data_IF_334220173578
#
_entry.id   IF_334220173578
#
_cell.length_a   1.000
_cell.length_b   1.000
_cell.length_c   1.000
_cell.angle_alpha   90.00
_cell.angle_beta   90.00
_cell.angle_gamma   90.00
#
_symmetry.space_group_name_H-M   'P 1'
#
loop_
_entity.id
_entity.type
_entity.pdbx_description
1 polymer ?
#
# COMPACT_ATOMS: atom_id res chain seq x y z
N UNK A 1 -3.04 15.31 10.22
CA UNK A 1 -3.69 15.74 8.76
C UNK A 1 -3.33 16.66 8.21
N UNK A 2 -2.39 17.17 8.79
CA UNK A 2 -1.87 19.03 7.80
C UNK A 2 -1.04 18.45 6.87
N UNK A 3 -0.52 17.87 6.49
CA UNK A 3 0.55 17.38 5.79
C UNK A 3 0.25 17.10 4.42
N UNK A 4 -0.62 16.46 4.10
CA UNK A 4 -0.81 15.71 2.87
C UNK A 4 -1.81 16.93 2.00
N UNK A 5 -2.18 17.88 2.67
CA UNK A 5 -3.02 19.02 1.63
C UNK A 5 -1.81 20.02 1.41
N UNK A 6 -0.81 20.07 2.36
CA UNK A 6 0.32 20.78 1.84
C UNK A 6 1.10 20.55 0.92
N UNK A 7 1.32 18.74 0.70
CA UNK A 7 1.89 18.23 -0.17
C UNK A 7 0.67 18.86 -1.82
N UNK A 8 -0.12 18.77 -1.71
CA UNK A 8 -1.33 18.81 -2.94
C UNK A 8 -1.40 19.84 -3.49
N UNK A 9 -1.38 21.00 -2.44
CA UNK A 9 -0.93 22.29 -2.96
C UNK A 9 0.14 22.55 -3.43
N UNK A 10 1.14 22.33 -2.72
CA UNK A 10 2.69 22.23 -3.60
C UNK A 10 3.00 21.55 -4.86
N UNK A 11 2.26 20.32 -5.16
CA UNK A 11 1.84 19.84 -7.05
C UNK A 11 1.06 20.57 -7.24
N UNK A 12 0.19 21.48 -6.81
CA UNK A 12 -0.62 22.46 -7.76
C UNK A 12 0.24 23.57 -8.03
N UNK A 13 1.13 24.28 -7.12
CA UNK A 13 1.70 25.00 -7.06
C UNK A 13 2.83 24.94 -8.03
N UNK A 14 3.31 23.71 -8.11
CA UNK A 14 4.64 23.60 -8.99
C UNK A 14 3.96 23.35 -10.69
N UNK A 15 3.15 22.28 -10.86
CA UNK A 15 2.29 22.51 -12.11
C UNK A 15 1.94 23.67 -12.67
N UNK A 16 1.46 25.20 -11.36
CA UNK A 16 1.01 25.92 -12.38
C UNK A 16 2.21 26.46 -12.61
N UNK A 17 3.16 26.48 -12.21
CA UNK A 17 4.36 27.42 -12.13
C UNK A 17 5.48 27.17 -13.26
N UNK A 18 4.89 25.70 -13.50
CA UNK A 18 5.67 25.12 -14.20
C UNK A 18 5.21 25.35 -15.52
N UNK A 19 3.56 25.44 -15.62
CA UNK A 19 2.66 25.93 -17.25
C UNK A 19 3.08 27.72 -16.74
N UNK A 20 2.89 28.69 -16.05
CA UNK A 20 3.48 30.05 -16.41
C UNK A 20 4.54 30.07 -17.03
N UNK A 21 5.84 29.24 -16.66
CA UNK A 21 7.48 29.43 -17.19
C UNK A 21 7.14 29.19 -18.19
N UNK A 22 6.58 27.97 -18.94
CA UNK A 22 7.19 27.31 -20.52
C UNK A 22 5.85 27.83 -21.19
N UNK A 23 4.95 29.25 -21.27
CA UNK A 23 4.48 29.51 -22.28
C UNK A 23 5.47 29.91 -23.01
N UNK A 24 5.01 29.13 -24.52
CA UNK A 24 5.66 28.96 -25.41
C UNK A 24 6.34 27.78 -26.31
N UNK A 25 6.52 26.97 -25.02
CA UNK A 25 7.23 25.65 -25.29
C UNK A 25 5.91 24.24 -25.25
N UNK A 26 5.46 24.06 -26.52
CA UNK A 26 4.79 22.85 -26.40
C UNK A 26 5.21 21.41 -26.22
N UNK A 27 6.82 21.09 -26.58
CA UNK A 27 7.71 19.83 -25.64
C UNK A 27 7.33 19.53 -24.37
N UNK A 28 7.91 21.06 -23.54
CA UNK A 28 7.81 21.03 -21.99
C UNK A 28 6.20 20.78 -21.54
N UNK A 29 5.30 21.42 -21.71
CA UNK A 29 4.13 21.04 -21.88
C UNK A 29 3.74 19.45 -21.85
N UNK A 30 4.02 18.95 -23.04
CA UNK A 30 3.84 17.49 -23.46
C UNK A 30 4.69 16.60 -22.09
N UNK A 31 5.50 17.09 -21.93
CA UNK A 31 6.68 15.77 -21.16
C UNK A 31 6.17 15.73 -19.39
N UNK A 32 5.57 17.53 -18.83
CA UNK A 32 4.88 16.87 -17.84
C UNK A 32 3.72 16.67 -17.53
N UNK A 33 2.94 16.61 -18.51
CA UNK A 33 1.36 16.05 -18.80
C UNK A 33 1.88 14.43 -18.55
N UNK A 34 2.66 14.18 -19.14
CA UNK A 34 2.83 12.72 -19.30
C UNK A 34 3.50 12.39 -18.04
N UNK A 35 4.41 12.67 -17.41
CA UNK A 35 4.82 13.00 -15.95
C UNK A 35 3.71 12.54 -15.08
N UNK A 36 2.74 13.34 -15.18
CA UNK A 36 1.63 13.63 -14.45
C UNK A 36 0.51 12.61 -14.25
N UNK A 37 0.35 12.40 -15.42
CA UNK A 37 -0.65 11.48 -16.45
C UNK A 37 -0.15 10.06 -15.66
N UNK A 38 1.07 9.92 -16.05
CA UNK A 38 2.16 8.49 -15.43
C UNK A 38 1.63 8.50 -14.07
N UNK A 39 1.98 9.10 -13.52
CA UNK A 39 2.38 9.20 -11.59
C UNK A 39 0.61 8.68 -11.43
N UNK A 40 -0.23 9.65 -12.07
CA UNK A 40 -1.92 9.10 -11.50
C UNK A 40 -2.31 7.97 -11.74
N UNK A 41 -1.52 7.59 -13.39
CA UNK A 41 -1.80 5.67 -13.31
C UNK A 41 -1.41 5.04 -12.41
N UNK A 42 -0.23 5.60 -11.76
CA UNK A 42 0.68 4.44 -10.94
C UNK A 42 -0.18 4.38 -9.54
N UNK A 43 -0.41 5.98 -9.28
CA UNK A 43 -1.49 5.60 -8.23
C UNK A 43 -2.57 4.88 -7.98
N UNK A 44 -3.11 5.08 -9.25
CA UNK A 44 -4.79 4.33 -9.67
C UNK A 44 -4.45 2.65 -9.79
N UNK A 45 -3.57 2.26 -10.29
CA UNK A 45 -3.57 1.48 -11.19
C UNK A 45 -3.30 -0.21 -10.21
N UNK A 46 -3.66 -0.96 -10.16
CA UNK A 46 -3.38 -2.37 -9.23
C UNK A 46 -1.84 -3.15 -9.99
N UNK A 47 -1.32 -2.41 -10.40
CA UNK A 47 0.24 -3.01 -10.47
C UNK A 47 0.90 -2.81 -9.41
N UNK A 48 0.85 -2.04 -8.78
CA UNK A 48 1.30 -1.58 -6.84
C UNK A 48 0.31 -2.62 -5.81
N UNK A 49 -0.30 -2.71 -6.44
CA UNK A 49 -1.74 -3.83 -5.63
C UNK A 49 -1.15 -5.49 -5.97
N UNK A 50 -0.63 -6.03 -4.41
CA UNK A 50 -0.53 -7.44 -4.54
C UNK A 50 -2.08 -8.20 -4.79
N UNK A 51 -1.74 -9.32 -5.41
CA UNK A 51 -2.80 -10.51 -5.38
C UNK A 51 -3.30 -10.40 -4.24
N UNK A 52 -4.77 -10.42 -4.41
CA UNK A 52 -5.42 -11.02 -2.99
C UNK A 52 -6.44 -12.31 -2.97
N UNK A 53 -5.98 -13.22 -2.11
CA UNK A 53 -6.83 -14.33 -2.28
C UNK A 53 -7.94 -14.04 -1.13
N UNK A 54 -8.54 -14.77 -1.41
CA UNK A 54 -10.02 -15.16 -0.19
C UNK A 54 -9.09 -15.47 1.26
N UNK A 55 -9.78 -15.01 2.31
CA UNK A 55 -8.98 -15.01 3.62
C UNK A 55 -8.65 -16.51 4.16
N UNK A 56 -9.69 -17.61 3.90
CA UNK A 56 -9.55 -19.08 4.25
C UNK A 56 -8.26 -19.65 3.37
N UNK A 57 -7.95 -19.10 1.97
CA UNK A 57 -6.99 -19.95 0.89
C UNK A 57 -5.41 -18.82 1.27
N UNK A 58 -5.66 -17.61 1.41
CA UNK A 58 -4.40 -17.04 2.08
C UNK A 58 -4.11 -17.34 3.40
N UNK A 59 -4.86 -17.94 4.57
CA UNK A 59 -3.78 -18.38 5.49
C UNK A 59 -3.57 -20.04 5.59
N UNK A 60 -4.37 -20.93 4.78
CA UNK A 60 -3.58 -21.72 4.38
C UNK A 60 -2.33 -21.74 3.93
N UNK A 61 -2.18 -21.20 2.75
CA UNK A 61 -0.73 -20.29 2.27
C UNK A 61 0.31 -19.78 3.34
N UNK A 62 -0.68 -19.06 3.59
CA UNK A 62 0.83 -18.37 4.65
C UNK A 62 1.21 -19.37 5.50
N UNK A 63 0.32 -20.34 6.22
CA UNK A 63 1.08 -21.46 6.91
C UNK A 63 1.34 -22.52 6.41
N UNK A 64 1.18 -23.22 4.82
CA UNK A 64 1.87 -24.02 4.17
C UNK A 64 3.57 -23.50 4.06
N UNK A 65 3.98 -22.13 3.77
CA UNK A 65 5.03 -21.20 3.14
C UNK A 65 5.15 -20.96 4.36
N UNK A 66 5.25 -20.98 6.14
CA UNK A 66 5.70 -20.65 7.11
C UNK A 66 5.89 -19.46 6.84
N UNK A 67 5.31 -17.92 6.18
CA UNK A 67 5.02 -16.83 5.60
C UNK A 67 4.28 -16.16 6.41
N UNK A 68 4.62 -14.61 6.71
CA UNK A 68 3.48 -13.34 7.26
C UNK A 68 2.46 -13.10 6.30
N UNK A 69 1.34 -13.36 6.78
CA UNK A 69 0.33 -12.76 6.31
C UNK A 69 -0.18 -11.37 7.15
N UNK A 70 -0.40 -10.51 5.49
CA UNK A 70 -0.61 -8.97 5.22
C UNK A 70 -1.89 -8.70 5.35
N UNK A 71 -2.54 -8.45 5.77
CA UNK A 71 -3.96 -7.37 5.64
C UNK A 71 -3.68 -5.95 5.18
N UNK A 72 -4.15 -5.82 4.15
CA UNK A 72 -3.50 -4.11 3.61
C UNK A 72 -5.40 -3.59 2.73
N UNK A 73 -5.37 -2.35 2.76
CA UNK A 73 -6.14 -2.14 1.56
C UNK A 73 -5.94 -0.82 0.79
N UNK A 74 -6.28 -0.50 -0.66
CA UNK A 74 -5.94 0.40 -1.04
C UNK A 74 -5.77 2.06 -0.49
N UNK A 75 -5.09 2.96 -0.99
CA UNK A 75 -4.75 4.19 -0.26
C UNK A 75 -4.44 4.28 0.86
N UNK A 76 -4.10 3.11 1.79
CA UNK A 76 -2.92 3.37 2.63
C UNK A 76 -1.69 3.51 2.81
N UNK A 77 -1.24 4.61 2.95
CA UNK A 77 -0.31 5.38 2.83
C UNK A 77 0.35 4.29 4.13
N UNK A 78 0.40 3.55 5.01
CA UNK A 78 1.38 2.92 6.11
C UNK A 78 1.42 1.52 5.35
N UNK A 79 0.34 0.70 4.87
CA UNK A 79 0.57 -0.39 3.90
C UNK A 79 1.24 -0.85 2.58
N UNK A 80 1.75 0.81 2.16
CA UNK A 80 2.42 1.20 1.01
C UNK A 80 3.83 1.35 1.16
N UNK A 81 3.93 2.08 2.61
CA UNK A 81 5.66 1.71 3.29
C UNK A 81 5.94 0.79 3.58
N UNK A 82 4.94 -0.22 4.10
CA UNK A 82 5.14 -1.74 4.68
C UNK A 82 5.83 -2.37 3.34
N UNK A 83 5.09 -1.94 2.14
CA UNK A 83 5.80 -2.68 1.05
C UNK A 83 6.68 -2.55 0.14
N UNK A 84 6.72 -1.36 0.25
CA UNK A 84 8.05 -0.53 -0.23
C UNK A 84 9.20 -0.98 0.64
N UNK A 85 9.54 -0.99 2.27
CA UNK A 85 10.39 -1.52 3.10
C UNK A 85 10.62 -3.10 2.53
N UNK A 86 9.60 -4.07 2.19
CA UNK A 86 9.67 -5.33 2.19
C UNK A 86 10.15 -5.76 0.68
N UNK A 87 10.41 -4.53 -0.01
CA UNK A 87 10.46 -5.13 -1.62
C UNK A 87 11.14 -6.43 -1.92
N UNK A 88 12.52 -7.09 -1.45
CA UNK A 88 12.76 -8.00 -1.55
C UNK A 88 11.70 -9.35 -0.74
N UNK A 89 11.86 -9.26 0.60
CA UNK A 89 11.21 -10.31 1.08
C UNK A 89 9.80 -10.64 0.36
N UNK A 90 9.04 -9.20 0.97
CA UNK A 90 7.57 -8.89 0.65
C UNK A 90 7.08 -9.78 -0.48
N UNK A 91 7.79 -10.32 -1.50
CA UNK A 91 7.35 -11.16 -2.39
C UNK A 91 6.76 -12.62 -2.78
N UNK A 92 7.47 -12.96 -1.24
CA UNK A 92 6.76 -14.18 -0.19
C UNK A 92 6.31 -14.27 0.66
N UNK A 93 5.36 -13.07 0.82
CA UNK A 93 4.41 -12.99 1.92
C UNK A 93 2.98 -12.86 1.41
N UNK A 94 2.00 -13.45 2.21
CA UNK A 94 0.86 -13.78 1.49
C UNK A 94 0.20 -11.94 1.74
N UNK A 95 -0.66 -11.77 0.90
CA UNK A 95 -1.22 -10.05 1.01
C UNK A 95 -2.69 -10.50 1.03
N UNK A 96 -3.71 -10.11 1.79
CA UNK A 96 -4.97 -10.15 1.82
C UNK A 96 -5.69 -8.90 1.78
N UNK A 97 -6.66 -8.16 0.76
CA UNK A 97 -7.51 -7.12 0.90
C UNK A 97 -8.63 -7.03 1.55
N UNK A 98 -8.45 -6.38 2.63
CA UNK A 98 -9.96 -6.00 3.59
C UNK A 98 -11.10 -5.39 2.73
N UNK A 99 -10.83 -4.71 1.82
CA UNK A 99 -11.74 -4.26 1.03
C UNK A 99 -12.52 -5.43 0.21
N UNK A 100 -11.67 -6.25 -0.46
CA UNK A 100 -12.42 -7.18 -1.24
C UNK A 100 -12.74 -8.29 -0.51
N UNK A 101 -12.54 -8.33 0.84
CA UNK A 101 -12.77 -10.06 1.36
C UNK A 101 -13.49 -9.57 2.80
N UNK A 102 -14.84 -9.24 3.16
CA UNK A 102 -15.60 -9.26 4.11
C UNK A 102 -14.84 -10.01 5.35
N UNK A 103 -14.47 -11.59 5.56
CA UNK A 103 -13.90 -12.40 6.23
C UNK A 103 -12.46 -11.96 6.54
N UNK A 104 -11.77 -11.29 5.53
CA UNK A 104 -10.49 -10.64 6.04
C UNK A 104 -11.06 -9.39 6.87
N UNK A 105 -11.64 -8.60 6.61
CA UNK A 105 -12.39 -7.78 7.34
C UNK A 105 -12.69 -8.08 8.92
N UNK A 106 -13.39 -8.96 9.22
CA UNK A 106 -14.13 -9.61 10.42
C UNK A 106 -12.45 -10.09 10.92
N UNK A 107 -12.05 -10.54 10.71
CA UNK A 107 -10.12 -10.80 11.00
C UNK A 107 -9.52 -9.75 11.50
N UNK A 108 -9.36 -8.74 10.80
CA UNK A 108 -9.02 -7.51 11.35
C UNK A 108 -9.55 -6.86 12.74
N UNK A 109 -10.54 -6.63 12.59
CA UNK A 109 -11.48 -6.37 13.65
C UNK A 109 -11.32 -6.91 14.39
N UNK A 110 -11.43 -8.53 14.89
CA UNK A 110 -11.59 -9.26 15.93
C UNK A 110 -10.26 -8.97 17.17
N UNK A 111 -8.86 -8.43 16.02
CA UNK A 111 -7.91 -8.34 17.01
C UNK A 111 -7.20 -6.72 16.68
N UNK A 112 -8.44 -5.98 16.28
CA UNK A 112 -7.93 -4.29 16.51
C UNK A 112 -9.45 -3.40 17.12
N UNK A 113 -10.01 -3.61 18.08
CA UNK A 113 -10.91 -3.77 19.00
C UNK A 113 -12.51 -3.20 18.43
N UNK A 114 -12.66 -3.86 17.38
CA UNK A 114 -13.89 -4.01 16.07
C UNK A 114 -13.09 -2.95 15.21
N UNK A 115 -11.87 -2.74 15.02
CA UNK A 115 -11.44 -1.77 14.10
C UNK A 115 -10.57 -1.80 12.73
N UNK A 116 -11.39 -1.56 11.31
CA UNK A 116 -10.40 -2.35 10.42
C UNK A 116 -9.28 -1.77 10.22
N UNK A 117 -8.48 -1.76 11.16
CA UNK A 117 -7.01 -0.91 11.15
C UNK A 117 -6.08 -1.86 10.76
N UNK A 118 -5.12 -1.39 9.13
CA UNK A 118 -4.28 -1.65 8.24
C UNK A 118 -2.79 -0.91 8.32
N UNK A 119 -1.68 -1.62 8.35
CA UNK A 119 -1.56 -3.47 8.04
C UNK A 119 -1.86 -3.37 8.95
N UNK A 120 -2.61 -4.96 9.19
CA UNK A 120 -2.55 -5.61 10.11
C UNK A 120 -1.63 -7.07 10.07
N UNK A 121 -0.60 -7.60 10.88
CA UNK A 121 0.34 -8.91 10.33
C UNK A 121 -0.10 -9.67 11.08
N UNK A 122 -0.02 -10.58 10.27
CA UNK A 122 -0.07 -12.04 11.34
C UNK A 122 0.88 -13.15 10.88
N UNK A 123 1.53 -13.74 11.90
CA UNK A 123 3.01 -14.39 12.10
C UNK A 123 2.42 -15.72 12.48
N UNK A 124 3.09 -16.68 12.77
CA UNK A 124 2.45 -18.00 13.39
C UNK A 124 2.55 -18.17 14.75
N UNK A 125 2.69 -17.20 15.81
CA UNK A 125 2.47 -17.34 17.14
C UNK A 125 1.84 -16.04 17.45
N UNK A 126 2.09 -14.65 16.63
CA UNK A 126 1.86 -13.45 17.00
C UNK A 126 0.70 -12.64 16.01
N UNK A 127 0.10 -11.47 16.43
CA UNK A 127 -0.24 -10.61 15.37
C UNK A 127 0.15 -9.39 15.70
N UNK A 128 0.74 -8.01 14.96
CA UNK A 128 0.27 -6.64 15.51
C UNK A 128 0.42 -6.18 13.79
N UNK A 129 -0.59 -5.18 14.38
CA UNK A 129 -0.86 -3.78 13.68
C UNK A 129 0.00 -2.87 13.74
N UNK A 130 -0.16 -2.26 12.24
CA UNK A 130 1.09 -1.20 12.11
C UNK A 130 2.23 -1.97 12.55
N UNK A 131 3.28 -3.16 12.79
CA UNK A 131 4.23 -3.31 12.73
C UNK A 131 5.67 -2.62 11.79
N UNK A 132 6.81 -2.33 12.70
CA UNK A 132 7.95 -2.43 12.37
C UNK A 132 8.32 -2.99 10.87
N UNK A 133 9.07 -2.86 9.95
CA UNK A 133 9.34 -3.76 8.83
C UNK A 133 10.29 -4.73 9.12
N UNK A 134 11.10 -4.08 10.32
CA UNK A 134 12.33 -5.19 10.68
C UNK A 134 11.39 -6.39 11.31
N UNK A 135 10.62 -6.28 12.29
CA UNK A 135 9.93 -7.65 12.83
C UNK A 135 8.89 -8.16 11.87
N UNK A 136 8.74 -7.85 11.07
CA UNK A 136 8.16 -8.52 9.66
C UNK A 136 9.08 -9.68 9.07
N UNK A 137 10.43 -8.89 8.64
CA UNK A 137 11.14 -9.09 7.99
C UNK A 137 11.90 -10.54 8.69
N UNK A 138 11.93 -10.60 10.45
CA UNK A 138 12.02 -11.97 11.29
C UNK A 138 11.17 -12.72 11.05
N UNK A 139 9.93 -12.66 10.80
CA UNK A 139 8.60 -13.24 10.74
C UNK A 139 9.03 -14.44 9.06
N UNK A 140 10.07 -14.31 8.11
CA UNK A 140 10.36 -14.82 7.20
C UNK A 140 11.17 -15.95 7.57
N UNK A 141 10.86 -17.62 8.17
CA UNK A 141 11.56 -18.30 8.56
C UNK A 141 12.17 -19.05 6.65
#
# INVERSE_FOLDING_TARGET
MRNAKQWVIAVLAAVAGFALVNFGNIASSIVVMVLVVVFLLVLTTPVLYPRSLPDDASRVLAADRSVPLIYWRPGCIFCLRLRLALLLRGKKAVWTSIRQDPAAAARVRSVNDGNETVPTVFAPSEHRTNPDPSWVITQFV
#
